data_IF_370286907909
#
_entry.id   IF_370286907909
#
_cell.length_a   1.000
_cell.length_b   1.000
_cell.length_c   1.000
_cell.angle_alpha   90.00
_cell.angle_beta   90.00
_cell.angle_gamma   90.00
#
_symmetry.space_group_name_H-M   'P 1'
#
loop_
_entity.id
_entity.type
_entity.pdbx_description
1 polymer ?
#
# COMPACT_ATOMS: atom_id res chain seq x y z
N UNK A 1 -7.82 -23.84 13.69
CA UNK A 1 -6.67 -24.40 12.70
C UNK A 1 -5.77 -23.15 12.93
N UNK A 2 -4.36 -24.17 13.50
CA UNK A 2 -3.49 -23.44 13.66
C UNK A 2 -2.41 -23.08 12.59
N UNK A 3 -2.09 -22.23 11.71
CA UNK A 3 -1.15 -21.91 10.92
C UNK A 3 -0.07 -21.68 11.48
N UNK A 4 0.83 -22.46 11.00
CA UNK A 4 2.18 -22.49 11.68
C UNK A 4 3.11 -22.93 10.26
N UNK A 5 3.18 -23.04 9.25
CA UNK A 5 3.74 -22.93 8.19
C UNK A 5 2.98 -22.45 6.68
N UNK A 6 4.52 -21.74 5.79
CA UNK A 6 4.43 -20.69 5.15
C UNK A 6 2.98 -21.47 4.37
N UNK A 7 3.28 -22.61 3.47
CA UNK A 7 2.61 -23.85 2.53
C UNK A 7 1.17 -23.77 2.72
N UNK A 8 0.56 -23.69 4.59
CA UNK A 8 -0.48 -23.57 4.80
C UNK A 8 -0.90 -21.57 5.27
N UNK A 9 -0.38 -21.17 5.49
CA UNK A 9 -0.19 -19.66 4.80
C UNK A 9 -0.75 -18.90 3.84
N UNK A 10 0.42 -19.66 2.75
CA UNK A 10 0.01 -19.48 1.15
C UNK A 10 -1.41 -19.95 0.73
N UNK A 11 -1.89 -21.35 1.01
CA UNK A 11 -2.59 -21.66 0.89
C UNK A 11 -4.34 -21.37 1.46
N UNK A 12 -3.88 -20.74 2.61
CA UNK A 12 -5.32 -20.40 3.63
C UNK A 12 -5.96 -18.61 2.77
N UNK A 13 -4.52 -17.86 2.78
CA UNK A 13 -5.04 -16.80 2.25
C UNK A 13 -5.26 -16.49 1.11
N UNK A 14 -4.99 -17.47 0.35
CA UNK A 14 -5.40 -17.71 -1.41
C UNK A 14 -6.73 -18.17 -1.10
N UNK A 15 -7.14 -19.10 -0.49
CA UNK A 15 -8.24 -19.53 -0.94
C UNK A 15 -9.80 -18.80 0.00
N UNK A 16 -9.27 -18.03 1.10
CA UNK A 16 -9.86 -16.58 1.09
C UNK A 16 -10.19 -15.55 0.53
N UNK A 17 -8.72 -14.97 -0.23
CA UNK A 17 -9.26 -14.54 -1.46
C UNK A 17 -9.83 -14.54 -2.83
N UNK A 18 -9.95 -15.99 -3.09
CA UNK A 18 -10.69 -16.99 -3.71
C UNK A 18 -12.61 -16.96 -3.46
N UNK A 19 -12.45 -17.42 -2.46
CA UNK A 19 -13.73 -17.62 -1.62
C UNK A 19 -14.69 -15.88 -1.71
N UNK A 20 -13.90 -14.94 -1.72
CA UNK A 20 -14.40 -13.38 -1.98
C UNK A 20 -14.42 -12.78 -3.13
N UNK A 21 -14.13 -13.57 -4.45
CA UNK A 21 -14.24 -13.26 -5.86
C UNK A 21 -12.89 -12.41 -6.34
N UNK A 22 -11.71 -12.42 -5.44
CA UNK A 22 -10.54 -11.71 -5.53
C UNK A 22 -9.93 -12.36 -6.61
N UNK A 23 -9.50 -11.76 -8.05
CA UNK A 23 -8.58 -12.14 -8.99
C UNK A 23 -7.46 -12.13 -8.36
N UNK A 24 -6.52 -13.32 -8.04
CA UNK A 24 -5.20 -13.10 -7.63
C UNK A 24 -3.87 -13.44 -9.05
N UNK A 25 -3.23 -12.77 -8.04
CA UNK A 25 -1.53 -12.92 -9.76
C UNK A 25 -0.98 -12.95 -8.74
N UNK A 26 0.06 -14.79 -9.21
CA UNK A 26 1.49 -14.42 -8.34
C UNK A 26 1.89 -13.50 -9.26
N UNK A 27 3.18 -13.06 -8.24
CA UNK A 27 4.56 -12.04 -8.49
C UNK A 27 5.62 -13.03 -8.37
N UNK A 28 6.35 -13.34 -9.42
CA UNK A 28 7.40 -14.06 -9.17
C UNK A 28 8.38 -12.48 -8.07
N UNK A 29 8.83 -12.96 -6.96
CA UNK A 29 9.95 -12.32 -6.20
C UNK A 29 10.69 -12.96 -5.19
N UNK A 30 12.01 -11.65 -5.99
CA UNK A 30 13.51 -12.77 -5.20
C UNK A 30 13.61 -12.55 -3.87
N UNK A 31 12.57 -11.79 -3.33
CA UNK A 31 12.67 -11.16 -1.87
C UNK A 31 11.58 -11.75 -1.20
N UNK A 32 10.68 -12.60 -1.43
CA UNK A 32 9.54 -13.29 -1.05
C UNK A 32 9.41 -14.36 -1.15
N UNK A 33 8.95 -15.23 -0.23
CA UNK A 33 8.31 -17.02 -0.08
C UNK A 33 6.69 -16.87 -1.24
N UNK A 34 6.23 -15.97 -1.00
CA UNK A 34 5.02 -15.56 -2.06
C UNK A 34 5.02 -14.33 -1.73
N UNK A 35 4.32 -13.81 -2.97
CA UNK A 35 3.75 -12.80 -3.54
C UNK A 35 2.15 -12.43 -4.22
N UNK A 36 1.40 -12.23 -3.56
CA UNK A 36 0.17 -12.29 -4.46
C UNK A 36 -0.70 -10.45 -4.51
N UNK A 37 -0.64 -10.65 -5.66
CA UNK A 37 -1.37 -9.00 -6.26
C UNK A 37 -2.93 -8.97 -6.44
N UNK A 38 -3.42 -8.06 -5.75
CA UNK A 38 -5.31 -8.29 -6.13
C UNK A 38 -5.59 -7.10 -5.92
N UNK A 39 -6.73 -6.66 -6.87
CA UNK A 39 -7.51 -5.22 -6.86
C UNK A 39 -8.48 -5.33 -5.59
N UNK A 40 -8.00 -4.34 -4.87
CA UNK A 40 -8.85 -4.24 -3.80
C UNK A 40 -9.25 -2.90 -3.63
N UNK A 41 -10.64 -2.37 -3.62
CA UNK A 41 -11.80 -2.90 -3.42
C UNK A 41 -11.74 -3.63 -4.80
N UNK A 42 -12.44 -4.59 -5.10
CA UNK A 42 -12.94 -5.11 -6.22
C UNK A 42 -13.50 -4.26 -7.25
N UNK A 43 -12.85 -4.73 -8.70
CA UNK A 43 -13.36 -3.71 -9.70
C UNK A 43 -12.39 -1.96 -10.27
N UNK A 44 -11.74 -2.12 -8.63
CA UNK A 44 -11.59 -0.53 -8.04
C UNK A 44 -9.87 -0.29 -9.20
N UNK A 45 -9.52 -1.18 -9.57
CA UNK A 45 -7.72 -1.06 -10.56
C UNK A 45 -7.15 -1.02 -9.21
N UNK A 46 -7.18 -0.71 -8.08
CA UNK A 46 -6.58 -0.65 -7.06
C UNK A 46 -5.66 -1.31 -6.69
N UNK A 47 -4.49 -1.40 -7.03
CA UNK A 47 -3.75 -3.01 -7.06
C UNK A 47 -2.71 -2.64 -4.97
N UNK A 48 -3.18 -3.79 -4.71
CA UNK A 48 -2.54 -4.50 -3.21
C UNK A 48 -1.92 -5.75 -3.44
N UNK A 49 -0.86 -5.76 -2.50
CA UNK A 49 -0.04 -7.03 -2.71
C UNK A 49 0.38 -7.09 -1.03
N UNK A 50 0.01 -8.48 -1.03
CA UNK A 50 0.34 -9.53 0.04
C UNK A 50 1.25 -10.97 -0.26
N UNK A 51 1.99 -10.22 0.98
CA UNK A 51 3.72 -10.90 0.88
C UNK A 51 3.94 -11.31 1.86
N UNK A 52 4.74 -12.42 2.13
CA UNK A 52 5.64 -13.14 3.19
C UNK A 52 6.95 -12.45 2.85
N UNK A 53 8.44 -11.95 3.38
CA UNK A 53 9.73 -11.21 3.13
C UNK A 53 9.94 -12.96 3.43
N UNK A 54 11.16 -13.26 2.54
CA UNK A 54 12.32 -14.22 3.07
C UNK A 54 12.79 -13.47 4.59
N UNK A 55 13.58 -12.83 4.61
CA UNK A 55 13.92 -12.46 5.70
C UNK A 55 13.50 -12.57 7.20
N UNK A 56 11.98 -12.55 6.97
CA UNK A 56 11.21 -12.65 8.71
C UNK A 56 10.23 -13.86 8.53
N UNK A 57 10.34 -14.67 9.19
CA UNK A 57 9.73 -16.28 8.33
C UNK A 57 8.20 -15.86 9.44
N UNK A 58 6.98 -16.26 8.99
CA UNK A 58 5.88 -16.26 9.46
C UNK A 58 5.21 -14.81 9.29
N UNK A 59 5.64 -13.83 9.04
CA UNK A 59 5.84 -12.23 8.48
C UNK A 59 4.63 -12.33 7.49
N UNK A 60 3.31 -12.08 7.52
CA UNK A 60 2.45 -11.43 6.56
C UNK A 60 1.95 -10.08 6.32
N UNK A 61 3.02 -9.47 5.61
CA UNK A 61 2.54 -7.76 4.69
C UNK A 61 2.30 -7.65 3.68
N UNK A 62 0.10 -6.86 4.23
CA UNK A 62 -0.35 -6.29 2.98
C UNK A 62 0.57 -4.88 2.48
N UNK A 63 1.06 -4.73 1.75
CA UNK A 63 1.55 -3.66 0.76
C UNK A 63 0.25 -3.12 0.05
N UNK A 64 0.67 -1.83 0.01
CA UNK A 64 -0.11 -0.65 -0.64
C UNK A 64 0.90 0.23 -0.91
N UNK A 65 0.80 1.16 -1.87
CA UNK A 65 1.47 2.42 -2.24
C UNK A 65 0.86 3.22 -3.35
N UNK A 66 1.26 4.34 -3.49
CA UNK A 66 0.62 5.54 -4.59
C UNK A 66 1.86 6.18 -5.40
N UNK A 67 2.01 6.45 -6.50
CA UNK A 67 3.37 7.30 -6.92
C UNK A 67 1.98 8.58 -6.93
N UNK A 68 3.10 10.16 -6.38
CA UNK A 68 2.15 10.72 -6.48
C UNK A 68 2.51 11.83 -7.73
N UNK A 69 1.60 12.25 -8.64
CA UNK A 69 1.32 12.70 -9.55
C UNK A 69 1.96 13.36 -10.28
N UNK A 70 3.03 13.36 -11.02
CA UNK A 70 4.01 14.62 -11.55
C UNK A 70 2.99 16.08 -11.48
N UNK A 71 2.21 16.49 -11.66
CA UNK A 71 1.39 17.89 -11.23
C UNK A 71 1.60 18.04 -10.15
N UNK A 72 1.18 17.37 -8.71
CA UNK A 72 1.55 17.59 -7.57
C UNK A 72 2.81 17.90 -6.97
N UNK A 73 3.87 17.20 -7.56
CA UNK A 73 5.48 16.89 -7.49
C UNK A 73 5.39 18.50 -7.94
N UNK A 74 5.56 18.81 -9.32
CA UNK A 74 5.52 20.33 -9.60
C UNK A 74 4.90 21.34 -8.51
N UNK A 75 4.05 21.21 -8.08
CA UNK A 75 3.06 21.83 -6.97
C UNK A 75 4.14 22.15 -6.03
N UNK A 76 5.14 20.87 -5.78
CA UNK A 76 5.13 20.57 -4.28
C UNK A 76 6.96 21.37 -4.37
N UNK A 77 7.51 21.04 -5.42
CA UNK A 77 8.81 22.05 -5.43
C UNK A 77 8.73 23.36 -5.39
N UNK A 78 7.22 24.25 -5.88
CA UNK A 78 7.15 25.44 -5.72
C UNK A 78 7.05 25.84 -4.40
N UNK A 79 6.66 25.39 -3.09
CA UNK A 79 7.00 24.91 -1.97
C UNK A 79 8.08 25.25 -0.92
N UNK A 80 8.53 25.84 -0.03
CA UNK A 80 9.59 26.20 0.64
C UNK A 80 9.59 25.32 1.63
N UNK A 81 10.48 24.92 2.66
CA UNK A 81 10.70 24.04 3.57
C UNK A 81 9.89 23.59 4.62
N UNK A 82 9.19 24.56 4.95
CA UNK A 82 8.58 24.90 6.22
C UNK A 82 7.07 24.67 5.77
N UNK A 83 6.64 25.30 4.44
CA UNK A 83 5.49 24.49 4.17
C UNK A 83 5.24 23.27 3.32
N UNK A 84 6.60 22.47 3.04
CA UNK A 84 6.27 20.77 3.08
C UNK A 84 6.33 20.20 4.19
N UNK A 85 7.13 20.66 4.85
CA UNK A 85 7.58 20.37 6.10
C UNK A 85 6.12 20.34 7.12
N UNK A 86 5.68 21.07 7.41
CA UNK A 86 3.94 21.27 7.68
C UNK A 86 3.24 20.49 6.95
N UNK A 87 3.31 20.39 5.68
CA UNK A 87 1.98 19.63 5.02
C UNK A 87 2.41 18.13 5.40
N UNK A 88 3.34 17.90 5.35
CA UNK A 88 3.38 16.05 6.12
C UNK A 88 3.82 15.88 6.60
N UNK A 89 3.82 17.08 8.03
CA UNK A 89 3.43 16.73 9.61
C UNK A 89 1.87 16.92 9.58
N UNK A 90 1.21 17.53 8.93
CA UNK A 90 -0.12 17.00 9.16
C UNK A 90 -0.78 15.63 8.60
N UNK A 91 -0.20 15.10 7.51
CA UNK A 91 -0.62 13.72 7.19
C UNK A 91 -0.03 12.44 8.23
N UNK A 92 1.11 13.17 8.75
CA UNK A 92 1.78 11.87 10.04
C UNK A 92 1.06 12.17 11.14
N UNK A 93 0.49 13.23 11.55
CA UNK A 93 -0.41 13.85 13.10
C UNK A 93 -1.66 12.73 12.35
N UNK A 94 -2.07 12.70 11.17
CA UNK A 94 -3.55 12.16 10.78
C UNK A 94 -3.36 10.60 11.05
N UNK A 95 -2.58 10.21 10.11
CA UNK A 95 -2.17 8.66 10.56
C UNK A 95 -1.52 8.10 11.55
N UNK A 96 -0.77 8.71 12.72
CA UNK A 96 -0.08 8.48 13.74
C UNK A 96 -0.54 7.02 14.35
N UNK A 97 -2.16 7.42 14.53
CA UNK A 97 -2.63 6.21 15.35
C UNK A 97 -3.23 5.23 14.73
N UNK A 98 -2.92 4.67 13.45
CA UNK A 98 -3.59 4.30 12.31
C UNK A 98 -2.64 2.62 12.95
N UNK A 99 -2.76 1.50 12.89
CA UNK A 99 -2.11 0.34 13.09
C UNK A 99 -1.21 -0.02 11.74
N UNK A 100 -1.15 0.33 10.72
CA UNK A 100 -1.10 0.72 9.67
C UNK A 100 0.87 1.18 9.72
N UNK A 101 1.77 0.75 9.16
CA UNK A 101 3.05 1.95 8.94
C UNK A 101 2.76 2.26 7.75
N UNK A 102 3.35 3.55 7.54
CA UNK A 102 3.18 4.23 6.54
C UNK A 102 5.03 5.10 5.91
N UNK A 103 5.16 5.28 5.26
CA UNK A 103 6.71 5.85 4.76
C UNK A 103 6.42 6.61 3.35
N UNK A 104 6.96 8.02 3.30
CA UNK A 104 7.35 8.65 1.83
C UNK A 104 8.53 8.86 1.62
N UNK A 105 8.86 8.04 0.32
CA UNK A 105 9.74 8.29 -0.19
C UNK A 105 10.36 10.03 -0.87
N UNK A 106 11.17 10.67 -0.16
CA UNK A 106 10.81 11.91 -0.30
C UNK A 106 12.46 12.18 -1.02
N UNK A 107 12.75 12.80 -1.93
CA UNK A 107 13.95 13.22 -2.27
C UNK A 107 14.87 14.52 -1.96
N UNK A 108 15.96 14.59 -1.86
CA UNK A 108 17.18 15.41 -1.64
C UNK A 108 16.36 16.60 -1.68
N UNK A 109 15.46 17.29 -2.45
CA UNK A 109 14.84 18.70 -2.53
C UNK A 109 13.01 18.66 -1.68
N UNK A 110 13.09 17.20 -0.67
CA UNK A 110 12.20 17.50 0.01
C UNK A 110 10.69 16.78 -0.49
N UNK A 111 10.43 16.51 -1.88
CA UNK A 111 9.62 16.24 -2.56
C UNK A 111 9.33 14.87 -2.43
N UNK A 112 8.38 14.36 -1.84
CA UNK A 112 7.27 13.14 -1.76
C UNK A 112 7.41 12.90 -3.85
N UNK A 113 7.91 11.57 -3.77
CA UNK A 113 7.50 10.73 -4.94
C UNK A 113 6.49 9.94 -5.42
N UNK A 114 6.17 8.98 -3.80
CA UNK A 114 5.62 7.69 -3.37
C UNK A 114 5.23 8.07 -2.06
N UNK A 115 4.19 7.22 -1.81
CA UNK A 115 3.86 6.96 -0.15
C UNK A 115 3.90 5.38 -0.35
N UNK A 116 3.95 4.57 0.49
CA UNK A 116 4.12 3.67 0.84
C UNK A 116 3.68 3.28 1.97
N UNK A 117 2.90 2.02 2.28
CA UNK A 117 2.39 1.72 3.72
C UNK A 117 1.85 0.61 4.05
N UNK A 118 2.01 -0.39 5.06
CA UNK A 118 1.95 -1.69 5.17
C UNK A 118 1.31 -1.97 6.46
N UNK A 119 0.76 -3.11 6.66
CA UNK A 119 -0.44 -4.17 7.61
C UNK A 119 0.38 -4.92 7.64
N UNK A 120 0.88 -5.37 8.79
CA UNK A 120 1.43 -6.42 9.30
C UNK A 120 1.10 -7.28 10.23
N UNK A 121 1.32 -8.28 10.21
CA UNK A 121 0.81 -9.06 11.12
C UNK A 121 1.78 -10.93 11.58
N UNK A 122 1.61 -11.39 11.82
CA UNK A 122 2.34 -12.70 12.25
C UNK A 122 1.23 -14.20 12.02
N UNK A 123 1.76 -15.27 11.78
CA UNK A 123 0.65 -16.48 11.58
C UNK A 123 -0.35 -16.95 12.86
N UNK A 124 0.33 -16.38 14.15
CA UNK A 124 -0.71 -17.00 15.11
C UNK A 124 -1.71 -15.62 14.95
N UNK A 125 -1.71 -14.66 14.31
CA UNK A 125 -2.63 -13.62 14.40
C UNK A 125 -3.58 -13.88 12.49
N UNK A 126 -2.94 -14.80 12.12
CA UNK A 126 -3.59 -14.56 10.69
C UNK A 126 -4.85 -15.40 10.61
N UNK A 127 -5.72 -14.76 10.48
CA UNK A 127 -7.35 -15.01 10.53
C UNK A 127 -7.77 -14.03 9.04
N UNK A 128 -8.92 -14.72 8.26
CA UNK A 128 -9.71 -14.37 7.45
C UNK A 128 -9.59 -12.57 7.81
N UNK A 129 -10.23 -12.59 8.69
CA UNK A 129 -10.37 -11.49 9.24
C UNK A 129 -9.35 -10.27 9.33
N UNK A 130 -8.14 -10.80 9.93
CA UNK A 130 -7.08 -9.51 9.79
C UNK A 130 -6.57 -9.27 7.88
N UNK A 131 -6.71 -10.08 7.28
CA UNK A 131 -6.21 -10.17 6.26
C UNK A 131 -7.39 -8.96 5.56
N UNK A 132 -8.57 -9.03 5.78
CA UNK A 132 -9.70 -7.76 5.27
C UNK A 132 -9.64 -6.72 5.72
N UNK A 133 -9.43 -6.65 7.42
CA UNK A 133 -8.65 -5.54 8.57
C UNK A 133 -7.32 -4.86 7.81
N UNK A 134 -6.46 -5.36 7.26
CA UNK A 134 -5.58 -5.17 6.35
C UNK A 134 -5.89 -4.07 5.22
N UNK A 135 -6.45 -5.19 4.21
CA UNK A 135 -6.71 -4.76 3.19
C UNK A 135 -7.85 -3.07 3.02
N UNK A 136 -8.48 -3.11 3.78
CA UNK A 136 -9.33 -1.68 4.09
C UNK A 136 -8.85 -0.98 4.80
N UNK A 137 -7.78 -0.74 5.84
CA UNK A 137 -6.62 -0.17 6.68
C UNK A 137 -5.88 0.84 5.65
N UNK A 138 -5.33 0.01 4.72
CA UNK A 138 -4.89 0.23 3.45
C UNK A 138 -5.52 0.86 2.59
N UNK A 139 -6.48 0.58 1.92
CA UNK A 139 -7.52 1.23 1.71
C UNK A 139 -7.74 2.26 1.81
N UNK A 140 -8.06 2.94 3.24
CA UNK A 140 -8.89 4.13 3.59
C UNK A 140 -7.43 4.64 3.82
N UNK A 141 -6.24 4.52 4.15
CA UNK A 141 -4.78 5.25 3.80
C UNK A 141 -4.60 5.86 2.67
N UNK A 142 -4.96 4.91 1.72
CA UNK A 142 -4.91 5.20 0.06
C UNK A 142 -5.69 6.23 -0.18
N UNK A 143 -6.80 6.53 0.20
CA UNK A 143 -7.95 7.00 0.06
C UNK A 143 -7.40 8.72 0.73
N UNK A 144 -7.13 8.45 2.22
CA UNK A 144 -6.77 9.69 2.39
C UNK A 144 -5.67 10.46 2.11
N UNK A 145 -4.31 9.77 1.19
CA UNK A 145 -3.39 10.50 0.99
C UNK A 145 -4.09 11.10 -0.58
N UNK A 146 -4.36 10.46 -1.27
CA UNK A 146 -5.22 10.98 -2.42
C UNK A 146 -6.17 11.99 -2.39
N UNK A 147 -6.84 12.15 -1.51
CA UNK A 147 -7.73 13.43 -1.03
C UNK A 147 -6.82 14.29 -0.59
N UNK A 148 -6.01 14.07 0.25
CA UNK A 148 -5.01 15.06 1.06
C UNK A 148 -4.58 16.09 0.04
N UNK A 149 -3.42 15.27 -1.21
CA UNK A 149 -3.13 15.76 -2.49
C UNK A 149 -3.94 16.56 -3.04
N UNK A 150 -4.86 15.78 -3.28
CA UNK A 150 -6.02 16.60 -4.34
C UNK A 150 -6.60 17.60 -3.85
N UNK A 151 -6.74 17.70 -2.38
CA UNK A 151 -7.69 18.89 -1.83
C UNK A 151 -6.57 20.42 -1.65
N UNK A 152 -5.32 19.78 -1.72
CA UNK A 152 -4.23 20.65 -1.61
C UNK A 152 -3.66 21.04 -3.23
N UNK A 153 -3.70 20.62 -4.11
CA UNK A 153 -3.30 20.84 -5.03
C UNK A 153 -4.10 20.29 -6.39
N UNK A 154 -5.53 20.24 -6.35
CA UNK A 154 -6.57 19.94 -7.07
C UNK A 154 -6.15 18.30 -7.81
N UNK A 155 -7.01 17.87 -8.36
CA UNK A 155 -7.54 16.79 -9.10
C UNK A 155 -6.41 16.76 -10.30
N UNK A 156 -4.69 15.93 -10.48
CA UNK A 156 -4.54 15.93 -11.63
C UNK A 156 -5.56 15.63 -12.82
N UNK A 157 -4.87 16.03 -13.63
CA UNK A 157 -5.41 15.57 -15.41
C UNK A 157 -4.88 13.60 -15.37
N UNK A 158 -6.00 12.85 -15.72
CA UNK A 158 -5.91 11.31 -15.39
C UNK A 158 -4.82 11.02 -16.71
N UNK A 159 -3.97 10.48 -16.70
CA UNK A 159 -3.38 9.76 -17.60
C UNK A 159 -4.33 9.47 -18.94
N UNK A 160 -4.12 9.72 -19.75
CA UNK A 160 -4.37 9.36 -20.98
C UNK A 160 -3.98 7.30 -21.18
N UNK A 161 -4.83 7.09 -21.28
CA UNK A 161 -4.13 5.40 -20.88
C UNK A 161 -2.98 5.01 -21.55
N UNK A 162 -1.65 4.94 -21.03
CA UNK A 162 -0.53 4.66 -21.33
C UNK A 162 0.38 4.47 -20.27
N UNK A 163 1.01 3.15 -19.84
CA UNK A 163 2.13 3.19 -19.00
C UNK A 163 1.93 2.90 -17.45
N UNK A 164 1.23 2.02 -16.77
CA UNK A 164 1.73 1.68 -15.67
C UNK A 164 3.24 1.10 -15.97
N UNK A 165 4.32 1.45 -15.81
CA UNK A 165 5.90 1.34 -15.56
C UNK A 165 5.76 0.63 -14.13
N UNK A 166 5.50 -0.65 -14.16
CA UNK A 166 6.16 -1.38 -12.79
C UNK A 166 7.00 -1.60 -12.46
N UNK A 167 7.53 -0.43 -11.57
CA UNK A 167 8.74 -0.71 -10.72
C UNK A 167 8.66 -2.08 -9.90
N UNK A 168 9.76 -3.14 -10.68
CA UNK A 168 10.10 -3.97 -9.67
C UNK A 168 10.18 -3.89 -8.07
#
# INVERSE_FOLDING_TARGET
MEITTLEQAKQVIKKWLEENNHKITEVPDENAMFHFEIDYPLGSMKKQRIIQPKEYPGLVVILNGVSIAPEHTERLKAWNHEEKDAFYAEIRNALIFLPNSYDFNIDEMGVARQAQFSYEFYYDALTKTKIYEGLLLNHRTLLYIIHKFNDTFGVPAMPKEQETVGNA
#
